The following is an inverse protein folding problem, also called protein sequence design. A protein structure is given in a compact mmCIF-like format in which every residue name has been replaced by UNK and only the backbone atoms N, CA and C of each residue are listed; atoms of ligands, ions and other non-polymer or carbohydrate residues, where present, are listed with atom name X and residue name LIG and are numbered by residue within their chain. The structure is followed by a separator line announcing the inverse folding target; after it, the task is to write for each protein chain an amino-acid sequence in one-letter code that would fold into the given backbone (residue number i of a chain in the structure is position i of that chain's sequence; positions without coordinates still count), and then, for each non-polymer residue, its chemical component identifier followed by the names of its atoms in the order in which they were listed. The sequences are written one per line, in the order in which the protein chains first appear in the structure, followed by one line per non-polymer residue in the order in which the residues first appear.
data_IF_459210677395
#
_entry.id   IF_459210677395
#
_cell.length_a   1.000
_cell.length_b   1.000
_cell.length_c   1.000
_cell.angle_alpha   90.00
_cell.angle_beta   90.00
_cell.angle_gamma   90.00
#
_symmetry.space_group_name_H-M   'P 1'
#
loop_
_entity.id
_entity.type
_entity.pdbx_description
1 polymer ?
#
# COMPACT_ATOMS: atom_id res chain seq x y z
N UNK A 1 30.51 -7.98 -1.18
CA UNK A 1 28.69 -7.77 -1.54
C UNK A 1 28.23 -7.94 -2.53
N UNK A 2 27.24 -8.75 -2.55
CA UNK A 2 26.93 -9.84 -1.75
C UNK A 2 26.24 -10.58 -2.32
N UNK A 3 26.94 -11.60 -2.42
CA UNK A 3 26.91 -12.76 -3.31
C UNK A 3 25.46 -13.89 -3.11
N UNK A 4 25.09 -13.27 -1.75
CA UNK A 4 23.73 -14.14 -1.22
C UNK A 4 22.39 -13.36 -2.11
N UNK A 5 22.32 -12.86 -2.24
CA UNK A 5 21.28 -11.91 -2.86
C UNK A 5 21.11 -11.96 -4.37
N UNK A 6 22.35 -12.18 -5.09
CA UNK A 6 22.58 -12.52 -6.65
C UNK A 6 21.45 -13.56 -7.15
N UNK A 7 20.92 -13.20 -7.84
CA UNK A 7 19.70 -13.96 -8.68
C UNK A 7 18.01 -14.29 -7.85
N UNK A 8 18.22 -13.83 -6.52
CA UNK A 8 16.93 -13.76 -6.16
C UNK A 8 16.09 -13.14 -6.80
N UNK A 9 14.72 -14.12 -6.81
CA UNK A 9 13.58 -13.11 -7.13
C UNK A 9 12.54 -12.80 -6.25
N UNK A 10 12.16 -11.34 -6.47
CA UNK A 10 11.76 -10.59 -5.50
C UNK A 10 10.53 -9.94 -6.29
N UNK A 11 9.44 -10.28 -6.00
CA UNK A 11 7.95 -9.58 -6.00
C UNK A 11 8.05 -8.37 -5.27
N UNK A 12 7.33 -7.34 -5.43
CA UNK A 12 7.07 -6.12 -4.94
C UNK A 12 5.30 -5.82 -5.30
N UNK A 13 4.87 -5.96 -3.89
CA UNK A 13 3.44 -5.89 -4.09
C UNK A 13 2.95 -4.58 -3.33
N UNK A 14 2.15 -3.70 -3.93
CA UNK A 14 1.85 -2.09 -3.08
C UNK A 14 0.28 -2.05 -3.09
N UNK A 15 -0.65 -1.64 -2.76
CA UNK A 15 -1.71 -0.63 -2.79
C UNK A 15 -1.57 0.33 -3.76
N UNK A 16 -2.25 0.98 -4.62
CA UNK A 16 -1.68 2.05 -5.29
C UNK A 16 -2.68 3.57 -5.08
N UNK A 17 -1.21 4.26 -4.22
CA UNK A 17 -0.99 5.00 -3.28
C UNK A 17 0.41 5.32 -3.41
N UNK A 18 0.45 7.09 -3.62
CA UNK A 18 1.76 7.20 -3.35
C UNK A 18 2.74 6.99 -2.41
N UNK A 19 2.07 7.41 -1.42
CA UNK A 19 2.09 7.14 -0.17
C UNK A 19 2.85 6.04 0.30
N UNK A 20 2.26 4.91 -0.21
CA UNK A 20 2.64 3.25 -0.32
C UNK A 20 3.30 2.84 -0.96
N UNK A 21 3.45 3.15 -2.21
CA UNK A 21 4.68 3.11 -3.49
C UNK A 21 5.74 3.91 -3.89
N UNK A 22 5.77 5.09 -3.23
CA UNK A 22 7.23 5.76 -3.50
C UNK A 22 8.13 5.35 -2.38
N UNK A 23 7.85 4.84 -0.86
CA UNK A 23 9.30 4.76 0.02
C UNK A 23 9.37 3.24 -0.49
N UNK A 24 8.44 2.28 -1.19
CA UNK A 24 9.31 0.91 -1.45
C UNK A 24 10.08 1.69 -2.69
N UNK A 25 10.61 2.23 -3.37
CA UNK A 25 11.30 2.39 -4.75
C UNK A 25 12.77 2.38 -4.37
N UNK A 26 13.31 2.70 -3.19
CA UNK A 26 14.78 2.92 -3.36
C UNK A 26 15.15 1.45 -2.58
N UNK A 27 14.22 0.65 -2.20
CA UNK A 27 14.68 -0.70 -1.65
C UNK A 27 14.75 -1.50 -2.73
N UNK A 28 13.95 -1.24 -3.49
CA UNK A 28 13.76 -2.11 -4.98
C UNK A 28 14.93 -1.79 -6.27
N UNK A 29 15.33 -0.54 -6.35
CA UNK A 29 16.23 -0.33 -7.02
C UNK A 29 17.77 -0.50 -5.98
N UNK A 30 17.88 -0.57 -4.77
CA UNK A 30 18.90 -1.24 -4.02
C UNK A 30 19.45 -2.84 -4.16
N UNK A 31 17.66 -3.42 -4.59
CA UNK A 31 18.36 -4.64 -4.31
C UNK A 31 17.99 -5.29 -6.42
N UNK A 32 17.58 -4.69 -7.04
CA UNK A 32 18.11 -5.04 -8.09
C UNK A 32 19.61 -4.54 -8.42
N UNK A 33 20.27 -3.74 -7.92
CA UNK A 33 21.46 -3.11 -7.94
C UNK A 33 22.44 -4.36 -7.41
N UNK A 34 21.80 -4.89 -6.70
CA UNK A 34 22.64 -6.03 -5.89
C UNK A 34 22.23 -7.54 -6.71
N UNK A 35 21.76 -7.61 -7.71
CA UNK A 35 21.48 -8.96 -8.63
C UNK A 35 20.17 -9.09 -8.79
N UNK A 36 19.21 -8.82 -7.62
CA UNK A 36 17.93 -9.75 -7.53
C UNK A 36 17.24 -9.45 -9.12
N UNK A 37 16.57 -10.13 -9.53
CA UNK A 37 15.01 -10.45 -10.11
C UNK A 37 14.23 -9.83 -9.71
N UNK A 38 14.50 -8.13 -9.66
CA UNK A 38 13.28 -7.39 -9.08
C UNK A 38 11.81 -7.16 -10.30
N UNK A 39 10.72 -7.17 -9.49
CA UNK A 39 9.54 -7.37 -10.20
C UNK A 39 8.25 -6.22 -9.87
N UNK A 40 7.40 -6.04 -10.11
CA UNK A 40 6.52 -5.30 -9.32
C UNK A 40 4.83 -5.15 -9.76
N UNK A 41 3.72 -5.89 -8.69
CA UNK A 41 2.73 -6.01 -9.20
C UNK A 41 1.94 -4.63 -8.53
N UNK A 42 1.52 -4.15 -8.83
CA UNK A 42 0.55 -2.45 -8.40
C UNK A 42 -0.06 -2.15 -9.61
N UNK A 43 -1.19 -1.61 -9.22
CA UNK A 43 -2.12 -0.28 -10.10
C UNK A 43 -0.82 0.22 -11.68
N UNK A 44 -1.70 -0.21 -12.65
CA UNK A 44 -1.07 0.63 -14.05
C UNK A 44 -1.45 2.12 -14.16
N UNK A 45 -1.51 2.71 -12.68
CA UNK A 45 -1.35 4.30 -12.82
C UNK A 45 0.22 4.45 -12.17
N UNK A 46 1.50 3.68 -12.24
CA UNK A 46 2.66 3.35 -11.60
C UNK A 46 3.48 2.64 -12.56
N UNK A 47 2.79 2.42 -13.97
CA UNK A 47 3.56 1.78 -15.22
C UNK A 47 4.80 2.87 -15.77
N UNK A 48 4.36 3.79 -15.41
CA UNK A 48 5.45 4.86 -16.09
C UNK A 48 6.67 5.00 -15.50
N UNK A 49 6.81 4.95 -14.06
CA UNK A 49 7.75 4.96 -12.71
C UNK A 49 8.35 3.73 -12.85
N UNK A 50 7.69 2.79 -13.12
CA UNK A 50 8.07 1.62 -13.26
C UNK A 50 9.34 1.13 -14.03
N UNK A 51 8.53 1.57 -15.33
CA UNK A 51 9.30 1.72 -16.58
C UNK A 51 10.70 2.42 -16.57
N UNK A 52 10.84 3.63 -15.49
CA UNK A 52 11.76 4.57 -15.36
C UNK A 52 12.96 4.26 -14.30
N UNK A 53 12.50 3.14 -13.69
CA UNK A 53 13.25 2.00 -12.77
C UNK A 53 13.92 0.87 -13.04
N UNK A 54 13.17 0.61 -14.80
CA UNK A 54 13.63 -0.57 -15.27
C UNK A 54 13.26 -1.82 -14.67
N UNK A 55 12.12 -1.85 -13.59
CA UNK A 55 10.92 -2.89 -13.28
C UNK A 55 10.20 -3.12 -13.90
N UNK A 56 10.23 -4.29 -13.95
CA UNK A 56 9.09 -5.14 -14.87
C UNK A 56 7.47 -5.17 -14.05
N UNK A 57 6.90 -4.93 -14.84
CA UNK A 57 5.28 -4.54 -13.83
C UNK A 57 4.39 -5.46 -14.35
N UNK A 58 3.73 -5.59 -13.25
CA UNK A 58 2.61 -6.71 -12.90
C UNK A 58 1.46 -5.61 -12.94
N UNK A 59 0.62 -5.08 -13.96
CA UNK A 59 -0.94 -4.42 -13.27
C UNK A 59 -1.60 -5.47 -12.73
N UNK A 60 -2.63 -4.89 -12.12
CA UNK A 60 -3.85 -5.77 -11.50
C UNK A 60 -4.50 -6.18 -12.80
N UNK A 61 -4.99 -7.37 -12.89
CA UNK A 61 -5.66 -8.01 -13.88
C UNK A 61 -7.07 -8.15 -13.45
N UNK A 62 -7.05 -9.47 -12.13
CA UNK A 62 -8.60 -9.61 -11.51
C UNK A 62 -9.09 -8.60 -10.39
N UNK A 63 -7.80 -8.16 -9.80
CA UNK A 63 -8.29 -6.83 -8.70
C UNK A 63 -8.74 -5.92 -9.64
N UNK A 64 -9.51 -5.32 -8.45
CA UNK A 64 -9.79 -4.20 -8.67
C UNK A 64 -9.09 -2.72 -9.03
N UNK A 65 -8.42 -2.26 -10.20
CA UNK A 65 -7.77 -1.11 -10.05
C UNK A 65 -8.29 0.39 -9.49
N UNK A 66 -8.29 0.16 -8.06
CA UNK A 66 -9.22 1.39 -7.55
C UNK A 66 -7.94 2.48 -6.90
N UNK A 67 -8.01 3.43 -7.03
CA UNK A 67 -6.97 4.19 -6.41
C UNK A 67 -7.56 6.07 -6.15
N UNK A 68 -6.82 6.53 -5.64
CA UNK A 68 -7.63 7.87 -5.11
C UNK A 68 -8.71 8.80 -6.33
N UNK A 69 -7.99 9.14 -7.17
CA UNK A 69 -9.01 9.60 -8.27
C UNK A 69 -10.20 8.95 -9.08
N UNK A 70 -10.01 7.42 -9.40
CA UNK A 70 -11.19 6.88 -9.81
C UNK A 70 -12.19 6.47 -8.21
N UNK A 71 -11.62 6.32 -6.92
CA UNK A 71 -12.66 6.11 -5.92
C UNK A 71 -14.17 6.47 -6.03
N UNK A 72 -14.29 7.44 -6.42
CA UNK A 72 -16.05 8.25 -6.59
C UNK A 72 -16.40 7.52 -7.67
N UNK A 73 -15.78 7.33 -8.86
CA UNK A 73 -16.81 6.73 -9.75
C UNK A 73 -16.66 5.31 -9.07
N UNK A 74 -15.89 4.77 -8.51
CA UNK A 74 -16.11 3.23 -8.26
C UNK A 74 -17.15 2.74 -7.33
N UNK A 75 -17.19 3.84 -6.09
CA UNK A 75 -18.23 3.70 -5.07
C UNK A 75 -18.82 5.11 -4.68
N UNK A 76 -19.85 5.33 -5.64
CA UNK A 76 -20.50 6.57 -5.83
C UNK A 76 -21.19 6.56 -3.97
N UNK A 77 -21.50 5.14 -3.80
CA UNK A 77 -22.14 5.49 -2.18
C UNK A 77 -21.44 5.75 -0.79
N UNK A 78 -19.62 6.28 -1.15
CA UNK A 78 -18.83 6.54 -0.25
C UNK A 78 -19.19 7.87 -0.19
N UNK A 79 -19.92 8.83 -0.90
CA UNK A 79 -20.19 10.02 -0.73
C UNK A 79 -21.32 10.67 -0.55
N UNK A 80 -22.15 9.70 -0.11
CA UNK A 80 -22.87 9.50 0.94
C UNK A 80 -22.67 9.19 2.76
N UNK A 81 -21.79 9.13 2.75
CA UNK A 81 -21.32 8.38 3.88
C UNK A 81 -20.44 9.66 4.83
N UNK A 82 -21.20 10.37 5.86
CA UNK A 82 -21.03 12.13 5.86
C UNK A 82 -20.05 11.78 7.17
N UNK A 83 -20.34 10.63 8.25
CA UNK A 83 -19.80 10.33 9.17
C UNK A 83 -18.55 9.78 9.10
N UNK A 84 -17.08 10.33 9.34
CA UNK A 84 -15.84 10.22 9.14
C UNK A 84 -15.41 8.70 9.83
N UNK A 85 -15.56 8.39 10.84
CA UNK A 85 -15.79 6.91 10.86
C UNK A 85 -16.34 6.05 10.43
N UNK A 86 -17.80 6.15 9.85
CA UNK A 86 -18.38 4.87 9.06
C UNK A 86 -17.44 5.37 7.48
N UNK A 87 -17.11 6.62 7.50
CA UNK A 87 -16.50 6.57 5.87
C UNK A 87 -14.71 5.68 5.78
N UNK A 88 -14.12 6.04 7.09
CA UNK A 88 -13.05 5.32 7.20
C UNK A 88 -13.41 3.30 6.88
N UNK A 89 -14.13 3.35 7.70
CA UNK A 89 -14.56 1.48 7.73
C UNK A 89 -15.05 1.05 6.89
N UNK A 90 -15.65 2.11 5.70
CA UNK A 90 -16.03 1.58 4.27
C UNK A 90 -14.99 1.39 3.73
N UNK A 91 -13.95 2.62 3.41
CA UNK A 91 -12.67 2.45 3.13
C UNK A 91 -11.74 1.51 3.53
N UNK A 92 -11.84 0.85 4.55
CA UNK A 92 -10.74 -0.70 5.39
C UNK A 92 -11.58 -1.75 4.62
N UNK A 93 -13.14 -1.98 4.31
CA UNK A 93 -13.82 -2.75 3.70
C UNK A 93 -13.49 -3.20 2.56
N UNK A 94 -13.34 -2.14 1.54
CA UNK A 94 -12.78 -1.62 0.00
C UNK A 94 -11.25 -2.85 0.29
N UNK A 95 -10.52 -2.31 1.02
CA UNK A 95 -8.84 -2.56 1.15
C UNK A 95 -9.07 -4.17 1.36
N UNK A 96 -10.06 -4.89 2.03
CA UNK A 96 -9.96 -5.54 2.37
C UNK A 96 -10.54 -6.71 1.64
N UNK A 97 -11.62 -6.06 0.92
CA UNK A 97 -12.05 -6.99 -0.04
C UNK A 97 -11.49 -6.91 -1.62
N UNK A 98 -10.37 -6.93 -1.51
CA UNK A 98 -8.95 -6.76 -2.14
C UNK A 98 -8.53 -7.73 -2.49
N UNK A 99 -8.54 -8.92 -1.15
CA UNK A 99 -7.50 -9.59 -0.85
C UNK A 99 -7.60 -10.90 -1.73
N UNK A 100 -8.73 -11.57 -1.94
CA UNK A 100 -8.90 -12.51 -2.83
C UNK A 100 -8.01 -12.39 -4.01
N UNK A 101 -8.99 -11.32 -5.09
CA UNK A 101 -8.13 -10.74 -6.27
C UNK A 101 -6.82 -10.88 -6.24
N UNK A 102 -6.39 -10.24 -5.26
CA UNK A 102 -5.10 -10.01 -5.56
C UNK A 102 -4.10 -11.55 -5.41
N UNK A 103 -4.90 -12.45 -4.50
CA UNK A 103 -4.25 -13.88 -4.42
C UNK A 103 -4.82 -14.26 -5.73
N UNK A 104 -5.60 -14.33 -6.45
CA UNK A 104 -5.69 -15.01 -8.03
C UNK A 104 -4.36 -14.41 -8.70
N UNK A 105 -4.03 -12.66 -9.08
CA UNK A 105 -3.59 -12.46 -10.24
C UNK A 105 -1.96 -12.63 -9.17
N UNK A 106 -1.83 -13.01 -8.08
CA UNK A 106 -0.25 -13.18 -7.27
C UNK A 106 0.05 -14.59 -7.59
N UNK A 107 -1.50 -15.75 -8.06
CA UNK A 107 -0.78 -17.11 -7.97
C UNK A 107 -0.42 -17.17 -9.35
N UNK A 108 -1.18 -16.52 -10.57
CA UNK A 108 -0.82 -16.21 -11.78
C UNK A 108 0.45 -15.89 -12.17
N UNK A 109 0.72 -14.84 -11.36
CA UNK A 109 2.11 -14.12 -11.80
C UNK A 109 3.31 -15.19 -11.10
N UNK A 110 2.73 -16.02 -10.19
CA UNK A 110 3.90 -17.34 -9.75
C UNK A 110 3.98 -18.21 -10.32
N UNK A 111 3.08 -18.44 -11.43
CA UNK A 111 3.01 -19.96 -12.27
C UNK A 111 4.23 -19.23 -13.48
N UNK A 112 4.57 -17.96 -13.89
CA UNK A 112 5.48 -17.45 -14.41
C UNK A 112 6.95 -16.84 -14.19
N UNK A 113 6.48 -16.31 -12.63
CA UNK A 113 7.96 -15.88 -11.94
C UNK A 113 7.70 -16.43 -10.78
N UNK A 114 8.59 -17.74 -10.64
CA UNK A 114 8.58 -18.07 -9.60
C UNK A 114 9.62 -17.64 -8.41
N UNK A 115 8.95 -16.85 -8.05
CA UNK A 115 9.58 -15.34 -7.06
C UNK A 115 9.52 -16.10 -5.37
N UNK A 116 11.11 -15.85 -4.77
CA UNK A 116 11.05 -16.46 -3.51
C UNK A 116 11.41 -15.79 -2.60
N UNK A 117 10.63 -14.31 -2.43
CA UNK A 117 10.20 -14.03 -1.69
C UNK A 117 9.45 -12.78 -2.05
N UNK A 118 7.94 -12.33 -1.24
CA UNK A 118 7.39 -10.95 -1.61
C UNK A 118 8.05 -10.17 -0.48
N UNK A 119 7.91 -8.52 -1.01
CA UNK A 119 7.97 -7.68 -0.42
C UNK A 119 6.46 -6.83 -0.41
N UNK A 120 6.23 -6.36 0.81
CA UNK A 120 5.05 -5.72 0.35
C UNK A 120 4.76 -4.39 1.22
N UNK A 121 3.92 -3.83 1.16
CA UNK A 121 3.54 -2.45 2.02
C UNK A 121 2.87 -3.08 3.06
N UNK A 122 2.41 -2.31 3.66
CA UNK A 122 1.79 -2.93 5.25
C UNK A 122 0.52 -3.12 5.12
N UNK A 123 -0.13 -2.21 4.15
CA UNK A 123 -1.50 -1.96 3.67
C UNK A 123 -2.17 -3.20 2.81
N UNK A 124 -1.34 -3.94 2.16
CA UNK A 124 -1.71 -4.72 1.00
C UNK A 124 -2.72 -5.99 1.76
N UNK A 125 -3.58 -6.40 1.63
CA UNK A 125 -4.30 -7.18 1.96
C UNK A 125 -4.12 -8.71 1.97
N UNK A 126 -3.48 -8.91 0.65
CA UNK A 126 -2.93 -10.36 0.55
C UNK A 126 -1.81 -10.64 1.12
N UNK A 127 -1.70 -10.26 2.17
CA UNK A 127 0.05 -10.90 2.77
C UNK A 127 -0.16 -11.62 3.29
N UNK A 128 -1.58 -12.21 4.47
CA UNK A 128 -1.46 -13.61 5.05
C UNK A 128 -1.83 -14.44 3.98
N UNK A 129 -2.31 -14.09 2.90
CA UNK A 129 -2.96 -15.50 2.04
C UNK A 129 -1.95 -16.03 0.89
N UNK A 130 -1.24 -14.73 0.74
CA UNK A 130 0.12 -15.55 -0.12
C UNK A 130 0.95 -16.55 0.45
N UNK A 131 1.50 -15.60 2.28
CA UNK A 131 1.87 -16.78 3.03
C UNK A 131 1.95 -17.73 3.55
N UNK A 132 0.14 -17.65 3.51
CA UNK A 132 -0.19 -19.17 3.62
C UNK A 132 -0.60 -20.22 2.65
N UNK A 133 -1.12 -19.63 1.40
CA UNK A 133 -1.17 -20.68 0.05
C UNK A 133 -0.14 -20.93 -0.21
N UNK A 134 0.85 -20.14 -1.10
CA UNK A 134 1.71 -20.14 -1.75
C UNK A 134 3.21 -20.69 -1.15
N UNK A 135 3.36 -20.51 0.57
CA UNK A 135 4.00 -20.51 1.16
C UNK A 135 5.09 -19.72 1.02
N UNK A 136 5.48 -18.84 0.19
CA UNK A 136 6.25 -18.13 -0.13
C UNK A 136 6.41 -16.89 0.80
N UNK A 137 8.03 -16.76 1.51
CA UNK A 137 8.09 -15.31 2.98
C UNK A 137 7.76 -14.04 2.12
N UNK A 138 7.04 -13.37 3.18
CA UNK A 138 6.15 -12.18 3.02
C UNK A 138 7.11 -11.14 3.78
N UNK A 139 7.62 -10.07 3.48
CA UNK A 139 8.44 -8.93 4.18
C UNK A 139 7.02 -8.24 3.95
N UNK A 140 6.48 -7.58 5.10
CA UNK A 140 5.46 -5.96 4.93
C UNK A 140 6.67 -4.82 5.46
N UNK A 141 6.05 -4.25 4.97
CA UNK A 141 7.06 -2.82 4.94
C UNK A 141 5.90 -1.65 5.43
N UNK A 142 6.38 -1.21 6.64
CA UNK A 142 5.25 -0.25 7.40
C UNK A 142 5.97 1.41 6.87
N UNK A 143 4.83 1.86 6.04
CA UNK A 143 4.99 3.27 5.32
C UNK A 143 3.73 4.22 6.13
N UNK A 144 3.00 3.52 7.33
CA UNK A 144 2.39 4.32 8.21
C UNK A 144 2.51 4.63 9.20
N UNK A 145 2.30 6.14 9.74
CA UNK A 145 2.86 6.61 11.07
C UNK A 145 1.81 5.20 12.06
N UNK A 146 2.84 5.23 13.23
CA UNK A 146 2.50 4.28 14.06
C UNK A 146 1.41 4.35 15.22
N UNK A 147 0.70 3.32 15.08
CA UNK A 147 -0.54 3.62 15.19
C UNK A 147 -0.67 3.40 16.53
N UNK A 148 0.06 3.79 17.73
CA UNK A 148 0.12 3.43 18.98
C UNK A 148 -0.46 4.96 19.56
N UNK A 149 -1.16 4.28 21.05
CA UNK A 149 -1.48 5.56 22.43
C UNK A 149 0.06 5.79 22.72
N UNK A 150 0.02 7.33 22.72
CA UNK A 150 1.46 7.81 24.10
C UNK A 150 0.87 9.06 24.43
N UNK A 151 1.35 9.03 25.87
CA UNK A 151 1.38 10.57 26.59
C UNK A 151 2.02 11.66 25.91
N UNK A 152 3.13 10.92 25.49
CA UNK A 152 3.74 12.19 24.78
C UNK A 152 4.14 12.03 23.20
N UNK A 153 2.99 12.08 22.45
CA UNK A 153 2.51 12.06 21.46
C UNK A 153 1.32 12.67 21.06
N UNK A 154 0.62 13.07 19.56
CA UNK A 154 -0.52 13.54 19.20
C UNK A 154 -1.54 12.19 18.98
N UNK A 155 -2.39 12.30 18.86
CA UNK A 155 -2.99 11.35 18.54
C UNK A 155 -3.07 10.88 17.01
N UNK A 156 -3.12 9.44 17.48
CA UNK A 156 -2.55 8.57 15.95
C UNK A 156 -4.28 9.14 14.89
N UNK A 157 -4.24 9.11 14.00
CA UNK A 157 -5.42 9.07 13.07
C UNK A 157 -5.79 10.42 12.96
N UNK A 158 -6.98 10.66 13.19
CA UNK A 158 -7.25 11.85 13.05
C UNK A 158 -7.01 13.44 14.12
N UNK A 159 -5.96 12.88 14.84
CA UNK A 159 -5.26 14.20 15.27
C UNK A 159 -5.88 14.65 16.54
N UNK A 160 -5.51 15.94 17.06
CA UNK A 160 -6.56 16.43 18.00
C UNK A 160 -7.66 17.30 17.14
N UNK A 161 -9.12 17.26 17.42
CA UNK A 161 -10.14 17.64 17.38
C UNK A 161 -10.26 19.43 17.35
N UNK A 162 -10.45 20.41 16.49
CA UNK A 162 -9.99 21.54 17.37
C UNK A 162 -11.25 22.32 18.86
N UNK A 163 -10.74 22.64 19.23
CA UNK A 163 -11.30 23.04 20.47
C UNK A 163 -13.06 23.69 19.95
N UNK A 164 -13.71 23.06 20.80
CA UNK A 164 -14.61 23.35 20.62
C UNK A 164 -15.06 25.08 20.99
N UNK A 165 -14.46 25.42 21.59
CA UNK A 165 -14.65 27.04 22.40
C UNK A 165 -14.47 27.97 20.97
N UNK A 166 -15.03 28.81 21.42
CA UNK A 166 -15.21 30.02 20.19
C UNK A 166 -14.22 31.08 20.74
N UNK A 167 -12.97 31.25 20.33
CA UNK A 167 -12.06 32.32 20.83
C UNK A 167 -13.10 33.74 20.85
N UNK A 168 -13.31 34.15 21.89
CA UNK A 168 -14.31 35.60 21.41
C UNK A 168 -13.15 36.24 21.13
N UNK A 169 -13.34 36.90 19.69
CA UNK A 169 -12.43 37.81 19.18
C UNK A 169 -12.14 39.01 19.62
N UNK A 170 -12.67 39.18 21.02
CA UNK A 170 -12.73 40.60 21.23
C UNK A 170 -11.77 41.26 22.59
N UNK A 171 -10.74 39.72 22.69
CA UNK A 171 -9.76 40.44 23.93
C UNK A 171 -8.18 40.79 23.28
N UNK A 172 -7.63 41.09 21.14
CA UNK A 172 -7.17 41.71 21.04
C UNK A 172 -7.00 43.06 20.61
N UNK A 173 -7.22 44.11 21.46
CA UNK A 173 -6.69 45.42 21.21
C UNK A 173 -5.21 45.24 22.33
N UNK A 174 -3.94 45.59 21.54
CA UNK A 174 -3.30 45.82 21.74
C UNK A 174 -3.19 47.18 21.63
#
# INVERSE_FOLDING_TARGET
MDLQLKGKKILFSTVPGDGHFNPLTGLAAYLKKSGCDVRWYVSSIFSSKLKNLDIPHYPFDKALDIYGQNLKEVFPEREKITDVMAKLEFDMTIVGDCAPQYLEDISTIYESFKFDIMISDCFFSAIPLVKHILKVPVIAIGVLPLCENSIDLAPYGMGLMLPKTKINARSMQI
#
